data_IF_900993138662
#
_entry.id   IF_900993138662
#
_cell.length_a   1.000
_cell.length_b   1.000
_cell.length_c   1.000
_cell.angle_alpha   90.00
_cell.angle_beta   90.00
_cell.angle_gamma   90.00
#
_symmetry.space_group_name_H-M   'P 1'
#
loop_
_entity.id
_entity.type
_entity.pdbx_description
1 polymer ?
#
# COMPACT_ATOMS: atom_id res chain seq x y z
N UNK A 1 -5.99 4.08 -6.13
CA UNK A 1 -6.27 4.05 -4.51
C UNK A 1 -6.82 3.13 -4.32
N UNK A 2 -7.82 2.36 -5.09
CA UNK A 2 -8.74 1.64 -4.77
C UNK A 2 -8.26 0.27 -4.31
N UNK A 3 -7.23 0.18 -4.14
CA UNK A 3 -5.84 -1.02 -3.45
C UNK A 3 -4.85 -0.70 -2.45
N UNK A 4 -5.06 -0.01 -1.10
CA UNK A 4 -4.00 0.35 -0.46
C UNK A 4 -3.45 -1.03 -0.52
N UNK A 5 -2.33 -0.83 -0.41
CA UNK A 5 -1.28 -2.14 0.27
C UNK A 5 -0.19 -1.70 1.11
N UNK A 6 -0.02 -1.47 2.05
CA UNK A 6 1.26 -1.06 3.03
C UNK A 6 2.88 -1.79 2.20
N UNK A 7 2.82 -2.96 1.47
CA UNK A 7 4.11 -3.42 0.76
C UNK A 7 3.65 -3.27 -0.58
N UNK A 8 4.83 -2.87 -1.46
CA UNK A 8 4.35 -3.29 -3.09
C UNK A 8 5.62 -3.93 -3.12
N UNK A 9 5.09 -5.27 -3.73
CA UNK A 9 6.30 -6.67 -4.22
C UNK A 9 5.90 -6.77 -5.45
N UNK A 10 4.81 -6.59 -5.88
CA UNK A 10 4.47 -6.58 -7.76
C UNK A 10 3.27 -5.28 -8.12
N UNK A 11 3.73 -5.24 -9.29
CA UNK A 11 3.12 -4.03 -10.30
C UNK A 11 2.74 -4.62 -11.52
N UNK A 12 1.20 -4.53 -12.00
CA UNK A 12 0.79 -5.26 -12.82
C UNK A 12 0.32 -3.99 -13.63
N UNK A 13 0.73 -3.08 -13.67
CA UNK A 13 0.68 -1.46 -14.51
C UNK A 13 1.82 -1.10 -15.19
N UNK A 14 1.64 -0.85 -16.22
CA UNK A 14 2.93 -0.05 -16.73
C UNK A 14 2.47 1.21 -18.04
N UNK A 15 3.83 1.69 -17.63
CA UNK A 15 3.60 3.00 -18.42
C UNK A 15 4.83 3.59 -19.35
N UNK A 16 4.40 4.10 -20.21
CA UNK A 16 5.76 5.01 -20.81
C UNK A 16 6.37 5.57 -19.90
N UNK A 17 7.55 5.62 -19.71
CA UNK A 17 8.39 6.86 -18.78
C UNK A 17 8.31 7.80 -19.99
N UNK A 18 8.91 9.13 -19.19
CA UNK A 18 8.91 10.62 -19.50
C UNK A 18 10.05 10.98 -19.04
N UNK A 19 10.50 11.71 -19.48
CA UNK A 19 11.68 12.82 -19.03
C UNK A 19 12.16 12.96 -18.01
N UNK A 20 12.61 12.86 -16.82
CA UNK A 20 13.04 13.09 -15.28
C UNK A 20 12.28 12.10 -14.89
N UNK A 21 11.91 10.60 -15.08
CA UNK A 21 11.17 9.72 -14.41
C UNK A 21 11.60 8.89 -13.52
N UNK A 22 11.32 9.23 -11.61
CA UNK A 22 12.09 8.43 -10.92
C UNK A 22 11.92 6.67 -10.81
N UNK A 23 12.86 6.19 -10.77
CA UNK A 23 12.58 4.55 -10.43
C UNK A 23 12.82 4.03 -8.94
N UNK A 24 12.54 3.37 -8.91
CA UNK A 24 12.43 2.86 -7.00
C UNK A 24 13.90 2.25 -7.26
N UNK A 25 14.13 1.95 -5.35
CA UNK A 25 15.31 1.00 -5.28
C UNK A 25 14.77 0.01 -4.65
N UNK A 26 13.93 0.04 -4.34
CA UNK A 26 13.32 -1.25 -3.66
C UNK A 26 13.39 -1.34 -2.05
N UNK A 27 13.81 0.23 -1.40
CA UNK A 27 13.51 0.49 -0.28
C UNK A 27 12.85 1.96 0.80
N UNK A 28 12.21 2.22 -0.82
CA UNK A 28 11.44 3.61 -0.53
C UNK A 28 10.04 3.34 0.41
N UNK A 29 9.31 4.36 0.77
CA UNK A 29 8.33 5.13 1.12
C UNK A 29 7.60 5.98 0.62
N UNK A 30 6.54 5.56 0.30
CA UNK A 30 5.66 6.65 -1.04
C UNK A 30 4.15 6.83 -0.22
N UNK A 31 4.39 8.48 -0.26
CA UNK A 31 3.05 9.01 0.39
C UNK A 31 2.31 9.81 -0.57
N UNK A 32 0.91 9.52 -1.55
CA UNK A 32 0.42 10.34 -1.97
C UNK A 32 0.35 11.96 -1.97
N UNK A 33 0.73 12.58 -2.73
CA UNK A 33 0.81 13.98 -2.87
C UNK A 33 -0.61 14.81 -2.66
N UNK A 34 -2.02 13.72 -3.59
CA UNK A 34 -2.92 14.71 -3.29
C UNK A 34 -3.84 13.51 -3.51
N UNK A 35 -5.32 14.02 -3.22
CA UNK A 35 -6.21 13.46 -2.87
C UNK A 35 -7.42 13.45 -2.60
N UNK A 36 -8.58 13.02 -2.95
CA UNK A 36 -10.15 13.14 -2.01
C UNK A 36 -10.44 13.91 -0.51
N UNK A 37 -9.55 13.21 0.07
CA UNK A 37 -10.05 12.92 1.51
C UNK A 37 -8.83 12.93 2.54
N UNK A 38 -8.07 13.96 3.26
CA UNK A 38 -7.01 14.15 4.10
C UNK A 38 -6.61 12.47 4.56
N UNK A 39 -7.89 11.69 4.99
CA UNK A 39 -7.10 10.23 5.69
C UNK A 39 -6.99 9.48 4.19
N UNK A 40 -7.43 9.35 3.42
CA UNK A 40 -6.97 9.14 2.33
C UNK A 40 -4.85 9.34 1.79
N UNK A 41 -4.86 10.04 1.86
CA UNK A 41 -3.58 11.02 1.65
C UNK A 41 -2.36 10.88 2.50
N UNK A 42 -3.04 10.44 3.77
CA UNK A 42 -2.11 10.04 5.10
C UNK A 42 -1.95 8.88 4.99
N UNK A 43 -1.79 8.12 4.37
CA UNK A 43 -1.62 6.68 3.86
C UNK A 43 0.08 6.71 3.37
N UNK A 44 0.68 5.81 3.85
CA UNK A 44 2.49 5.37 3.14
C UNK A 44 2.33 4.12 2.48
N UNK A 45 3.05 3.44 1.53
CA UNK A 45 3.06 1.90 1.08
C UNK A 45 4.57 1.89 0.99
N UNK A 46 5.26 0.76 1.51
CA UNK A 46 6.39 0.71 1.19
C UNK A 46 6.84 -0.16 -0.22
N UNK A 47 7.67 0.58 -1.43
CA UNK A 47 8.03 -0.16 -2.21
C UNK A 47 9.54 -1.13 -2.34
N UNK A 48 9.12 -2.80 -2.50
CA UNK A 48 10.11 -3.53 -2.00
C UNK A 48 10.65 -4.04 -3.47
N UNK A 49 10.17 -3.66 -4.72
CA UNK A 49 10.50 -4.12 -6.33
C UNK A 49 11.51 -2.72 -6.78
N UNK A 50 12.93 -3.15 -7.22
CA UNK A 50 13.42 -2.09 -7.65
C UNK A 50 13.33 -2.15 -9.05
N UNK A 51 13.53 -1.16 -9.54
CA UNK A 51 13.09 -0.55 -10.85
C UNK A 51 11.71 -0.36 -11.13
N UNK A 52 10.62 0.02 -10.49
CA UNK A 52 9.22 0.41 -10.50
C UNK A 52 9.00 1.75 -10.60
N UNK A 53 8.82 2.20 -11.66
CA UNK A 53 8.58 3.92 -12.11
C UNK A 53 7.50 4.52 -11.26
N UNK A 54 8.10 5.70 -10.16
CA UNK A 54 7.23 6.14 -9.41
C UNK A 54 6.46 7.23 -10.24
N UNK A 55 5.07 7.56 -9.97
CA UNK A 55 4.42 8.37 -10.23
C UNK A 55 4.83 9.72 -9.74
N UNK A 56 4.41 10.78 -10.82
CA UNK A 56 4.93 12.09 -10.41
C UNK A 56 3.82 12.82 -8.95
N UNK A 57 2.83 12.26 -8.84
CA UNK A 57 2.03 12.47 -7.51
C UNK A 57 2.45 11.84 -6.38
N UNK A 58 3.56 11.83 -6.33
CA UNK A 58 3.94 10.96 -4.90
C UNK A 58 4.83 11.85 -3.84
N UNK A 59 5.02 11.70 -2.87
CA UNK A 59 6.24 12.16 -1.71
C UNK A 59 6.90 11.05 -2.12
N UNK A 60 7.91 10.92 -2.04
CA UNK A 60 9.39 9.75 -1.73
C UNK A 60 10.15 10.04 -0.62
N UNK A 61 10.10 9.45 -0.10
CA UNK A 61 11.10 8.94 1.54
C UNK A 61 12.00 8.04 1.17
N UNK A 62 12.84 7.97 1.52
CA UNK A 62 14.27 7.03 1.87
C UNK A 62 14.66 7.50 3.37
N UNK A 63 14.18 6.05 3.69
CA UNK A 63 14.51 6.24 5.29
C UNK A 63 15.77 5.96 4.81
N UNK A 64 16.54 6.02 6.45
CA UNK A 64 17.60 5.70 6.70
C UNK A 64 17.85 3.99 7.29
N UNK A 65 19.05 3.47 7.22
CA UNK A 65 19.32 1.89 7.54
C UNK A 65 18.59 1.73 8.48
N UNK A 66 18.75 2.00 9.71
CA UNK A 66 18.09 1.72 11.01
C UNK A 66 16.97 1.41 11.02
N UNK A 67 15.69 2.06 10.09
CA UNK A 67 14.31 2.49 10.09
C UNK A 67 13.99 1.16 8.84
N UNK A 68 13.32 0.46 9.13
CA UNK A 68 12.52 -0.41 8.46
C UNK A 68 11.30 -0.03 7.69
N UNK A 69 11.35 -0.11 5.94
CA UNK A 69 10.50 0.61 5.11
C UNK A 69 9.14 0.94 5.39
N UNK A 70 8.79 -0.76 5.60
CA UNK A 70 7.57 -1.30 6.26
C UNK A 70 7.07 -0.72 7.11
N UNK A 71 7.99 -1.27 7.84
CA UNK A 71 7.43 -0.11 9.71
C UNK A 71 7.63 1.43 9.47
N UNK A 72 7.90 1.80 8.70
CA UNK A 72 8.01 3.64 8.13
C UNK A 72 6.58 3.21 7.78
N UNK A 73 6.37 2.80 6.62
CA UNK A 73 5.06 2.29 6.06
C UNK A 73 3.89 2.06 6.93
N UNK A 74 4.01 1.22 7.41
CA UNK A 74 2.78 1.33 9.04
C UNK A 74 2.59 2.55 9.73
N UNK A 75 4.14 3.09 9.98
CA UNK A 75 4.05 3.68 11.15
C UNK A 75 3.28 5.03 10.88
N UNK A 76 3.07 6.02 9.47
CA UNK A 76 2.58 7.12 9.01
C UNK A 76 1.01 6.60 8.60
N UNK A 77 0.83 5.18 8.52
CA UNK A 77 -0.80 4.97 7.87
C UNK A 77 -1.17 4.65 9.32
N UNK A 78 -1.04 4.91 10.05
CA UNK A 78 -1.66 4.57 11.40
C UNK A 78 -1.26 5.43 12.57
N UNK A 79 -2.34 5.70 14.05
CA UNK A 79 -2.31 6.21 15.31
C UNK A 79 -2.14 7.68 15.26
N UNK A 80 -1.42 8.58 15.66
CA UNK A 80 -1.44 9.61 15.68
C UNK A 80 -0.15 10.38 14.65
N UNK A 81 0.77 9.62 14.13
CA UNK A 81 1.55 10.20 12.75
C UNK A 81 0.57 10.13 11.61
N UNK A 82 -0.30 9.24 11.23
CA UNK A 82 -1.74 9.38 10.74
C UNK A 82 -2.36 10.92 10.63
N UNK A 83 -2.57 10.75 11.85
CA UNK A 83 -3.75 12.08 12.13
C UNK A 83 -2.99 13.28 12.22
N UNK A 84 -1.67 13.33 12.22
CA UNK A 84 -0.99 14.62 12.72
C UNK A 84 -1.08 15.00 10.71
N UNK A 85 -0.48 13.81 10.10
CA UNK A 85 -0.32 14.04 8.66
C UNK A 85 -1.61 14.60 7.85
N UNK A 86 -3.10 13.93 8.46
CA UNK A 86 -4.29 13.91 7.96
C UNK A 86 -4.28 15.71 8.38
N UNK A 87 -4.41 16.36 9.06
CA UNK A 87 -4.45 17.76 9.94
C UNK A 87 -3.48 18.70 8.86
N UNK A 88 -2.32 17.95 8.23
CA UNK A 88 -1.35 19.09 7.57
C UNK A 88 -1.55 19.21 5.92
N UNK A 89 -2.97 17.98 5.65
CA UNK A 89 -3.62 17.79 4.22
C UNK A 89 -4.85 19.75 4.09
N UNK A 90 -4.17 20.05 2.98
CA UNK A 90 -4.51 21.09 2.61
C UNK A 90 -5.76 21.27 1.16
N UNK A 91 -6.60 21.66 1.20
CA UNK A 91 -7.63 21.81 0.10
C UNK A 91 -9.09 21.93 0.29
N UNK A 92 -10.04 21.98 -0.82
CA UNK A 92 -11.02 22.01 -1.02
C UNK A 92 -12.07 20.91 -1.58
N UNK A 93 -11.71 20.68 -2.56
CA UNK A 93 -12.51 19.34 -3.33
C UNK A 93 -11.28 18.64 -3.69
N UNK A 94 -9.92 18.72 -3.55
CA UNK A 94 -8.53 18.07 -3.61
C UNK A 94 -7.71 18.49 -2.65
N UNK A 95 -7.46 17.47 -2.13
CA UNK A 95 -6.28 17.70 -0.83
C UNK A 95 -5.29 17.41 -1.19
N UNK A 96 -4.03 18.01 -0.44
CA UNK A 96 -2.50 18.16 -0.82
C UNK A 96 -1.40 17.89 0.67
N UNK A 97 -0.51 16.72 0.35
CA UNK A 97 0.16 16.83 1.24
C UNK A 97 1.91 17.00 0.90
N UNK A 98 2.61 17.90 1.26
CA UNK A 98 3.86 18.44 0.62
C UNK A 98 4.89 17.69 1.51
N UNK A 99 6.41 16.80 0.29
CA UNK A 99 7.45 16.31 1.84
C UNK A 99 7.49 17.66 3.20
N UNK A 100 7.70 18.59 2.98
CA UNK A 100 7.43 19.66 4.17
C UNK A 100 6.61 19.45 4.91
N UNK A 101 5.37 19.14 5.41
CA UNK A 101 4.45 18.58 5.64
C UNK A 101 5.16 17.47 6.59
N UNK A 102 5.08 16.44 5.50
CA UNK A 102 5.80 14.82 6.32
C UNK A 102 7.31 15.04 7.16
N UNK A 103 7.84 15.85 6.79
CA UNK A 103 8.87 16.05 7.78
C UNK A 103 9.08 16.64 8.84
N UNK A 104 7.48 16.94 9.06
CA UNK A 104 7.28 18.01 10.37
C UNK A 104 6.29 16.22 11.50
N UNK A 105 6.13 15.23 11.13
CA UNK A 105 5.89 14.61 11.21
C UNK A 105 6.37 14.01 12.25
N UNK A 106 5.87 13.69 13.57
CA UNK A 106 7.17 13.33 15.01
C UNK A 106 6.74 11.04 14.90
N UNK A 107 7.49 10.75 14.79
CA UNK A 107 7.51 9.66 14.28
C UNK A 107 8.29 8.89 15.50
N UNK A 108 7.78 7.85 16.48
CA UNK A 108 8.80 6.92 17.43
C UNK A 108 8.67 5.44 17.24
N UNK A 109 10.12 5.36 17.21
CA UNK A 109 10.45 4.03 16.44
C UNK A 109 11.36 3.27 17.69
N UNK A 110 11.07 1.90 17.82
CA UNK A 110 11.69 1.13 18.01
C UNK A 110 12.96 0.72 17.96
N UNK A 111 14.35 -0.38 18.26
CA UNK A 111 14.90 -1.04 17.76
C UNK A 111 14.72 -1.36 16.71
N UNK A 112 15.67 -1.49 15.61
CA UNK A 112 15.16 -2.37 14.01
C UNK A 112 15.14 -3.70 14.59
N UNK A 113 15.52 -4.50 15.49
CA UNK A 113 15.12 -5.73 15.33
C UNK A 113 13.12 -5.90 16.05
N UNK A 114 13.06 -4.73 16.51
CA UNK A 114 11.60 -5.16 16.97
C UNK A 114 10.81 -4.59 15.88
N UNK A 115 10.97 -3.44 15.07
CA UNK A 115 10.29 -3.12 13.99
C UNK A 115 10.54 -4.12 13.20
N UNK A 116 11.53 -5.10 12.44
CA UNK A 116 11.43 -6.54 11.81
C UNK A 116 10.21 -7.23 12.44
N UNK A 117 10.39 -7.46 13.75
CA UNK A 117 8.96 -7.98 14.50
C UNK A 117 7.53 -7.75 14.13
N UNK A 118 7.50 -6.75 14.29
CA UNK A 118 6.27 -5.96 13.89
C UNK A 118 5.85 -6.42 12.20
N UNK A 119 6.58 -5.50 11.85
CA UNK A 119 6.43 -6.12 10.06
C UNK A 119 5.88 -7.44 9.97
N UNK A 120 6.63 -8.34 10.36
CA UNK A 120 6.67 -9.80 10.29
C UNK A 120 5.21 -10.13 10.71
N UNK A 121 4.71 -9.69 11.88
CA UNK A 121 3.07 -9.86 12.45
C UNK A 121 2.05 -9.17 11.31
N UNK A 122 2.74 -8.19 10.89
CA UNK A 122 1.50 -7.65 10.09
C UNK A 122 1.43 -8.09 8.30
N UNK A 123 2.60 -8.67 8.00
CA UNK A 123 3.03 -9.51 6.65
C UNK A 123 1.82 -10.54 7.07
N UNK A 124 2.26 -11.43 7.99
CA UNK A 124 1.07 -13.09 8.23
C UNK A 124 -0.11 -12.56 8.34
N UNK A 125 -0.71 -11.37 9.29
CA UNK A 125 -2.07 -10.82 9.02
C UNK A 125 -2.68 -10.75 7.65
N UNK A 126 -2.25 -9.74 6.68
CA UNK A 126 -2.13 -9.49 5.45
C UNK A 126 -2.18 -10.63 4.73
N UNK A 127 -1.54 -11.94 4.37
CA UNK A 127 -1.16 -12.78 4.14
C UNK A 127 -2.75 -14.16 4.19
N UNK A 128 -2.94 -14.10 5.61
CA UNK A 128 -4.31 -14.33 5.86
C UNK A 128 -5.71 -14.06 5.79
N UNK A 129 -5.66 -12.50 5.46
CA UNK A 129 -6.57 -11.76 4.82
C UNK A 129 -6.80 -12.16 3.36
N UNK A 130 -5.65 -12.08 2.77
CA UNK A 130 -5.60 -12.49 1.43
C UNK A 130 -5.91 -14.18 0.99
N UNK A 131 -5.78 -15.01 1.50
CA UNK A 131 -6.29 -16.47 1.32
C UNK A 131 -7.54 -16.71 1.90
N UNK A 132 -7.96 -15.97 3.09
CA UNK A 132 -9.52 -15.95 3.37
C UNK A 132 -10.52 -15.51 2.15
N UNK A 133 -10.12 -14.29 1.57
CA UNK A 133 -10.59 -13.20 0.26
C UNK A 133 -10.53 -14.73 -0.99
N UNK A 134 -9.17 -15.51 -1.31
CA UNK A 134 -9.86 -16.22 -2.58
C UNK A 134 -10.40 -17.26 -2.20
N UNK A 135 -10.93 -17.70 -0.97
CA UNK A 135 -11.75 -18.87 -1.09
C UNK A 135 -13.51 -19.08 -1.26
N UNK A 136 -14.54 -17.82 -1.35
CA UNK A 136 -15.19 -17.54 -2.02
C UNK A 136 -15.28 -17.99 -3.51
N UNK A 137 -14.18 -17.18 -4.07
CA UNK A 137 -14.19 -17.24 -5.49
C UNK A 137 -14.09 -18.87 -5.98
N UNK A 138 -13.24 -19.88 -5.08
CA UNK A 138 -13.17 -21.29 -5.84
C UNK A 138 -14.98 -21.84 -5.13
N UNK A 139 -15.07 -21.37 -4.63
CA UNK A 139 -16.60 -21.98 -4.22
C UNK A 139 -17.73 -21.56 -5.10
N UNK A 140 -17.63 -20.69 -5.41
CA UNK A 140 -18.64 -19.91 -6.92
C UNK A 140 -18.36 -21.00 -7.85
N UNK A 141 -16.89 -20.85 -8.21
CA UNK A 141 -16.60 -21.69 -9.72
C UNK A 141 -17.22 -23.32 -9.47
N UNK A 142 -16.75 -24.15 -8.41
CA UNK A 142 -17.47 -25.27 -8.43
C UNK A 142 -19.09 -25.41 -8.27
N UNK A 143 -19.42 -24.70 -7.46
CA UNK A 143 -21.41 -24.51 -7.78
C UNK A 143 -21.84 -24.68 -9.01
N UNK A 144 -20.71 -23.52 -9.74
CA UNK A 144 -21.09 -23.02 -11.39
C UNK A 144 -21.20 -24.70 -12.45
N UNK A 145 -20.43 -25.00 -12.48
CA UNK A 145 -19.32 -26.35 -12.55
C UNK A 145 -20.50 -27.81 -12.25
N UNK A 146 -20.76 -27.58 -10.92
CA UNK A 146 -21.80 -28.89 -10.75
C UNK A 146 -23.35 -28.57 -11.01
N UNK A 147 -23.52 -27.03 -11.44
CA UNK A 147 -25.03 -27.30 -11.91
C UNK A 147 -25.00 -27.66 -13.33
N UNK A 148 -24.00 -27.08 -14.27
CA UNK A 148 -23.95 -27.53 -15.18
C UNK A 148 -23.86 -28.77 -15.96
N UNK A 149 -22.76 -29.29 -15.16
CA UNK A 149 -23.28 -31.34 -15.42
C UNK A 149 -24.71 -31.29 -15.16
N UNK A 150 -25.27 -31.06 -14.18
CA UNK A 150 -27.10 -31.95 -14.11
C UNK A 150 -27.43 -31.62 -14.88
N UNK A 151 -27.49 -30.27 -15.86
CA UNK A 151 -28.41 -29.52 -16.43
C UNK A 151 -27.81 -30.46 -18.21
N UNK A 152 -26.72 -30.98 -18.03
CA UNK A 152 -26.19 -31.87 -19.10
C UNK A 152 -26.82 -33.32 -18.67
N UNK A 153 -27.53 -33.74 -17.82
CA UNK A 153 -28.05 -35.15 -17.80
C UNK A 153 -29.48 -35.33 -17.95
N UNK A 154 -30.40 -34.12 -18.25
CA UNK A 154 -31.96 -34.34 -18.64
C UNK A 154 -31.93 -34.05 -20.38
N UNK A 155 -31.52 -34.13 -21.08
CA UNK A 155 -31.48 -34.10 -22.42
C UNK A 155 -30.91 -35.52 -22.78
N UNK A 156 -31.49 -36.91 -22.52
CA UNK A 156 -32.00 -38.09 -23.42
C UNK A 156 -33.38 -38.83 -23.35
#
# INVERSE_FOLDING_TARGET
YTKYQFAISEVDTFAVPRNGAVYSQGNEVIVPASGETAEDIARASAVEKSGVLLGGDLNILRPFDFINPLFLALAISNGEPQKELAKKAQGKSVVHIHNTDIQEVTIAYPSRTEQDRIVSVFRQLDHLITLHQRKPFLMKWRTSDANRNQTNRLVL
#
